data_IF_040257041972
#
_entry.id   IF_040257041972
#
_cell.length_a   1.000
_cell.length_b   1.000
_cell.length_c   1.000
_cell.angle_alpha   90.00
_cell.angle_beta   90.00
_cell.angle_gamma   90.00
#
_symmetry.space_group_name_H-M   'P 1'
#
loop_
_entity.id
_entity.type
_entity.pdbx_description
1 polymer ?
#
# COMPACT_ATOMS: atom_id res chain seq x y z
N UNK A 1 15.21 -11.55 4.85
CA UNK A 1 15.48 -10.34 4.28
C UNK A 1 14.55 -9.41 4.43
N UNK A 2 14.10 -8.29 5.00
CA UNK A 2 13.64 -7.18 4.84
C UNK A 2 14.10 -5.79 4.27
N UNK A 3 12.97 -5.17 4.09
CA UNK A 3 13.03 -3.70 3.38
C UNK A 3 11.95 -2.91 4.01
N UNK A 4 11.93 -1.81 4.91
CA UNK A 4 10.66 -0.68 5.48
C UNK A 4 11.12 0.35 6.08
N UNK A 5 10.30 1.32 5.98
CA UNK A 5 10.53 2.67 6.13
C UNK A 5 10.54 3.17 7.59
N UNK A 6 11.67 3.80 8.77
CA UNK A 6 11.35 4.11 9.87
C UNK A 6 11.01 5.82 9.49
N UNK A 7 10.30 5.95 10.55
CA UNK A 7 9.90 7.36 11.23
C UNK A 7 11.47 8.30 11.70
N UNK A 8 11.40 9.32 11.36
CA UNK A 8 12.38 9.84 11.69
C UNK A 8 12.85 10.44 13.38
N UNK A 9 11.99 9.85 14.47
CA UNK A 9 12.17 9.78 15.48
C UNK A 9 12.70 8.13 16.38
N UNK A 10 13.02 7.58 15.08
CA UNK A 10 13.46 6.44 15.27
C UNK A 10 14.52 6.29 15.69
N UNK A 11 14.89 5.32 16.94
CA UNK A 11 16.40 5.57 17.88
C UNK A 11 17.56 4.57 17.02
N UNK A 12 18.72 4.98 16.61
CA UNK A 12 19.35 4.18 16.50
C UNK A 12 21.11 4.78 16.73
N UNK A 13 21.60 3.86 16.84
CA UNK A 13 23.20 4.24 17.19
C UNK A 13 23.91 4.08 15.80
N UNK A 14 24.96 5.22 15.37
CA UNK A 14 25.35 4.92 14.25
C UNK A 14 26.91 4.38 14.08
N UNK A 15 27.56 5.18 15.51
CA UNK A 15 28.81 5.29 15.58
C UNK A 15 29.65 4.24 17.22
N UNK A 16 28.50 3.70 17.87
CA UNK A 16 28.65 3.22 19.20
C UNK A 16 28.57 4.23 20.59
N UNK A 17 28.96 5.69 19.84
CA UNK A 17 28.65 6.60 20.77
C UNK A 17 27.47 6.51 21.52
N UNK A 18 26.22 6.63 20.81
CA UNK A 18 25.37 6.63 22.08
C UNK A 18 23.85 6.40 20.76
N UNK A 19 22.80 6.57 21.66
CA UNK A 19 20.98 6.49 21.04
C UNK A 19 20.86 7.84 20.35
N UNK A 20 20.74 8.21 19.19
CA UNK A 20 20.12 9.07 18.33
C UNK A 20 19.17 8.94 18.10
N UNK A 21 18.17 10.26 17.76
CA UNK A 21 16.98 9.85 16.37
C UNK A 21 17.41 9.15 15.13
N UNK A 22 17.71 8.84 13.65
CA UNK A 22 17.70 8.84 12.77
C UNK A 22 17.64 9.86 11.84
N UNK A 23 16.74 10.92 12.34
CA UNK A 23 16.69 12.31 11.75
C UNK A 23 18.08 13.06 11.71
N UNK A 24 18.68 12.97 13.30
CA UNK A 24 20.09 13.59 12.95
C UNK A 24 21.53 13.00 12.68
N UNK A 25 21.27 11.58 12.17
CA UNK A 25 22.39 10.84 11.65
C UNK A 25 22.25 11.51 10.10
N UNK A 26 23.78 11.87 9.78
CA UNK A 26 23.78 12.01 8.39
C UNK A 26 23.76 10.27 7.49
N UNK A 27 23.32 10.10 6.64
CA UNK A 27 23.03 8.95 5.81
C UNK A 27 23.40 9.55 4.51
N UNK A 28 24.61 9.28 3.70
CA UNK A 28 25.14 9.66 2.44
C UNK A 28 24.27 8.80 1.24
N UNK A 29 24.61 8.85 0.32
CA UNK A 29 23.52 8.33 -0.84
C UNK A 29 23.92 6.35 -0.97
N UNK A 30 25.17 6.14 -0.20
CA UNK A 30 25.13 4.59 -0.90
C UNK A 30 24.86 3.92 0.40
N UNK A 31 24.19 4.90 1.30
CA UNK A 31 23.65 4.02 2.93
C UNK A 31 24.46 4.04 3.97
N UNK A 32 23.98 4.10 5.17
CA UNK A 32 24.60 3.63 6.18
C UNK A 32 24.12 2.58 7.36
N UNK A 33 25.40 1.77 7.73
CA UNK A 33 25.03 0.86 8.76
C UNK A 33 25.41 1.57 10.35
N UNK A 34 24.13 1.29 10.86
CA UNK A 34 23.66 1.56 12.31
C UNK A 34 22.76 0.41 12.64
N UNK A 35 23.27 1.03 14.36
CA UNK A 35 22.55 -0.26 15.14
C UNK A 35 21.14 0.37 15.83
N UNK A 36 19.96 -0.88 15.33
CA UNK A 36 19.02 -0.21 15.45
C UNK A 36 18.55 -0.73 16.71
N UNK A 37 18.16 -0.02 18.07
CA UNK A 37 16.95 0.01 18.90
C UNK A 37 16.09 -1.35 19.29
N UNK A 38 16.92 -2.58 19.61
CA UNK A 38 16.76 -3.50 19.88
C UNK A 38 16.32 -4.41 18.82
N UNK A 39 17.10 -4.10 17.24
CA UNK A 39 16.98 -5.11 16.45
C UNK A 39 18.32 -5.58 16.26
N UNK A 40 19.33 -4.82 15.83
CA UNK A 40 20.74 -4.77 15.63
C UNK A 40 20.83 -4.13 14.43
N UNK A 41 22.22 -4.41 13.93
CA UNK A 41 22.57 -3.99 12.84
C UNK A 41 21.87 -3.70 11.39
N UNK A 42 21.69 -2.71 10.73
CA UNK A 42 20.92 -2.63 9.73
C UNK A 42 21.71 -1.43 8.55
N UNK A 43 21.43 -1.26 7.45
CA UNK A 43 21.73 -0.82 6.09
C UNK A 43 20.45 0.29 6.16
N UNK A 44 20.86 1.62 6.42
CA UNK A 44 19.66 2.83 6.25
C UNK A 44 20.14 3.88 4.80
N UNK A 45 18.93 4.34 4.00
CA UNK A 45 18.99 5.17 3.00
C UNK A 45 18.11 6.16 3.57
N UNK A 46 18.60 7.54 2.99
CA UNK A 46 17.97 8.60 3.20
C UNK A 46 17.15 8.79 1.84
N UNK A 47 15.85 9.02 1.74
CA UNK A 47 15.31 9.32 -0.02
C UNK A 47 14.69 10.86 0.66
N UNK A 48 14.64 12.06 -0.23
CA UNK A 48 13.95 12.79 -0.30
C UNK A 48 13.00 12.74 -1.17
N UNK A 49 11.54 13.62 -0.63
CA UNK A 49 10.39 13.32 -1.55
C UNK A 49 10.48 14.86 -2.80
N UNK A 50 9.70 14.73 -3.49
CA UNK A 50 9.60 16.11 -3.79
C UNK A 50 9.17 17.49 -3.28
N UNK A 51 8.48 16.66 -2.10
CA UNK A 51 7.64 17.79 -1.08
C UNK A 51 9.01 18.23 0.12
N UNK A 52 10.17 17.86 -0.48
CA UNK A 52 11.17 18.16 0.93
C UNK A 52 11.35 17.13 1.92
N UNK A 53 9.76 15.65 1.77
CA UNK A 53 9.81 15.01 2.89
C UNK A 53 10.98 14.05 3.18
N UNK A 54 11.82 13.93 4.27
CA UNK A 54 12.92 13.01 4.30
C UNK A 54 12.18 11.63 4.71
N UNK A 55 12.15 10.67 3.95
CA UNK A 55 12.06 8.68 4.36
C UNK A 55 13.25 8.37 4.31
N UNK A 56 13.55 7.92 5.57
CA UNK A 56 14.61 7.00 5.83
C UNK A 56 14.01 4.88 5.47
N UNK A 57 14.70 4.27 4.90
CA UNK A 57 14.43 3.04 4.04
C UNK A 57 15.54 2.33 5.13
N UNK A 58 15.40 1.27 5.77
CA UNK A 58 16.08 0.41 6.74
C UNK A 58 16.08 -1.03 6.42
N UNK A 59 17.05 -1.71 5.93
CA UNK A 59 17.36 -3.76 5.91
C UNK A 59 18.30 -4.18 7.09
N UNK A 60 17.84 -5.21 6.62
CA UNK A 60 18.80 -6.28 7.58
C UNK A 60 20.09 -7.36 6.57
N UNK A 61 19.75 -6.45 5.18
CA UNK A 61 20.97 -6.59 4.42
C UNK A 61 22.23 -5.42 4.23
N UNK A 62 23.20 -5.65 4.62
CA UNK A 62 24.58 -4.82 5.15
C UNK A 62 25.27 -4.56 3.61
N UNK A 63 24.77 -5.57 2.74
CA UNK A 63 25.75 -5.29 1.24
C UNK A 63 24.68 -4.42 0.61
N UNK A 64 23.40 -4.49 0.64
CA UNK A 64 22.28 -3.78 -0.03
C UNK A 64 23.17 -2.36 -0.48
N UNK A 65 23.04 -2.05 -1.93
CA UNK A 65 22.51 -1.02 -2.52
C UNK A 65 21.50 -0.01 -2.71
N UNK A 66 21.51 1.10 -2.85
CA UNK A 66 21.00 2.26 -3.19
C UNK A 66 20.03 1.86 -4.19
N UNK A 67 20.33 1.11 -5.38
CA UNK A 67 19.63 0.54 -6.66
C UNK A 67 18.88 -0.37 -6.05
N UNK A 68 19.13 -1.35 -5.85
CA UNK A 68 18.88 -2.44 -5.40
C UNK A 68 17.63 -2.28 -4.00
N UNK A 69 17.91 -1.10 -3.33
CA UNK A 69 16.77 -0.93 -2.44
C UNK A 69 15.40 -0.16 -2.94
N UNK A 70 15.71 0.30 -4.23
CA UNK A 70 14.95 1.12 -5.43
C UNK A 70 13.86 -0.01 -5.85
N UNK A 71 14.69 -0.83 -6.70
CA UNK A 71 13.81 -1.53 -7.18
C UNK A 71 13.49 -2.62 -5.82
N UNK A 72 13.85 -3.10 -4.44
CA UNK A 72 12.40 -3.70 -4.20
C UNK A 72 11.61 -2.89 -3.41
N UNK A 73 11.71 -1.49 -3.11
CA UNK A 73 10.61 -0.71 -2.67
C UNK A 73 9.43 -0.88 -3.63
N UNK A 74 9.93 -0.62 -5.28
CA UNK A 74 8.92 -0.17 -5.92
C UNK A 74 8.47 -1.72 -6.44
N UNK A 75 9.14 -3.09 -6.14
CA UNK A 75 8.19 -3.96 -6.33
C UNK A 75 7.49 -4.22 -4.67
N UNK A 76 7.59 -3.71 -3.93
CA UNK A 76 6.44 -3.56 -2.30
C UNK A 76 5.17 -2.00 -2.91
N UNK A 77 5.30 -1.48 -3.54
CA UNK A 77 4.47 -0.57 -4.37
C UNK A 77 3.27 -1.66 -4.73
N UNK A 78 3.40 -2.64 -5.09
CA UNK A 78 2.41 -3.32 -5.59
C UNK A 78 1.53 -3.37 -4.17
N UNK A 79 1.94 -4.04 -3.26
CA UNK A 79 1.09 -4.57 -2.32
C UNK A 79 0.19 -3.39 -2.07
N UNK A 80 0.94 -1.83 -1.88
CA UNK A 80 -0.25 -0.71 -1.53
C UNK A 80 -1.06 -0.22 -2.47
N UNK A 81 -0.65 -0.66 -3.72
CA UNK A 81 -1.65 -0.35 -5.20
C UNK A 81 -3.05 -1.83 -4.45
N UNK A 82 -2.36 -3.00 -3.94
CA UNK A 82 -3.35 -3.88 -3.57
C UNK A 82 -4.64 -3.80 -2.96
N UNK A 83 -3.56 -3.47 -1.78
CA UNK A 83 -4.94 -2.97 -0.73
C UNK A 83 -5.38 -1.63 -1.37
N UNK A 84 -5.06 -0.66 -1.86
CA UNK A 84 -5.93 0.67 -2.38
C UNK A 84 -7.06 -0.06 -2.85
N UNK A 85 -6.92 -0.87 -4.34
CA UNK A 85 -8.11 -1.76 -4.94
C UNK A 85 -8.98 -2.47 -4.41
N UNK A 86 -8.37 -3.16 -2.83
CA UNK A 86 -9.47 -4.15 -2.74
C UNK A 86 -9.76 -2.80 -1.56
N UNK A 87 -9.98 -2.19 -1.10
CA UNK A 87 -10.50 -1.17 -0.30
C UNK A 87 -11.70 -0.58 -0.85
N UNK A 88 -10.91 -0.13 -2.20
CA UNK A 88 -12.13 1.48 -3.21
C UNK A 88 -13.30 0.33 -4.22
N UNK A 89 -12.58 -0.46 -4.61
CA UNK A 89 -13.62 -1.30 -5.50
C UNK A 89 -14.26 -2.17 -4.90
N UNK A 90 -13.73 -3.26 -4.13
CA UNK A 90 -14.48 -4.26 -3.36
C UNK A 90 -14.77 -4.16 -2.06
N UNK A 91 -14.78 -3.06 -1.08
CA UNK A 91 -15.65 -2.59 -0.01
C UNK A 91 -14.70 -3.40 1.08
N UNK A 92 -13.56 -3.98 1.49
CA UNK A 92 -13.12 -4.99 2.30
C UNK A 92 -13.36 -4.34 3.60
N UNK A 93 -13.17 -2.90 3.75
CA UNK A 93 -13.83 -2.27 5.11
C UNK A 93 -15.10 -1.67 5.48
N UNK A 94 -15.75 -2.08 4.28
CA UNK A 94 -17.31 -1.42 4.74
C UNK A 94 -18.40 -2.27 5.11
N UNK A 95 -18.30 -3.57 5.34
CA UNK A 95 -18.95 -4.39 6.83
C UNK A 95 -19.39 -4.06 7.83
N UNK A 96 -20.40 -3.48 8.17
CA UNK A 96 -20.77 -3.41 9.30
C UNK A 96 -21.35 -4.55 10.40
N UNK A 97 -20.52 -5.32 10.44
CA UNK A 97 -21.27 -6.75 11.33
C UNK A 97 -20.27 -6.81 12.33
N UNK A 98 -20.59 -7.64 13.25
CA UNK A 98 -19.97 -7.99 14.75
C UNK A 98 -19.82 -9.28 15.33
N UNK A 99 -19.89 -10.02 14.13
CA UNK A 99 -19.91 -11.45 14.47
C UNK A 99 -18.34 -11.77 13.26
N UNK A 100 -17.72 -12.38 14.48
CA UNK A 100 -16.28 -13.02 13.65
C UNK A 100 -16.75 -13.72 12.34
N UNK A 101 -17.41 -14.56 12.13
CA UNK A 101 -17.45 -15.41 11.06
C UNK A 101 -18.23 -14.61 9.89
N UNK A 102 -19.11 -13.66 10.78
CA UNK A 102 -19.55 -12.93 9.01
C UNK A 102 -18.37 -12.13 8.71
N UNK A 103 -17.15 -11.09 9.52
CA UNK A 103 -16.61 -10.65 8.98
C UNK A 103 -15.44 -11.35 8.29
N UNK A 104 -14.96 -12.48 8.58
CA UNK A 104 -14.10 -13.73 7.82
C UNK A 104 -14.53 -13.75 6.47
N UNK A 105 -16.00 -13.81 6.34
CA UNK A 105 -16.73 -14.12 5.10
C UNK A 105 -16.87 -12.97 4.21
N UNK A 106 -17.25 -12.09 4.25
CA UNK A 106 -17.41 -10.60 4.32
C UNK A 106 -15.65 -10.40 3.61
N UNK A 107 -14.45 -10.30 4.40
CA UNK A 107 -13.61 -10.95 3.91
C UNK A 107 -13.27 -11.78 2.51
N UNK A 108 -13.76 -12.77 2.55
CA UNK A 108 -13.31 -13.66 1.61
C UNK A 108 -14.06 -13.70 0.45
N UNK A 109 -15.35 -12.64 0.81
CA UNK A 109 -15.94 -12.36 -0.73
C UNK A 109 -15.34 -11.29 -1.16
N UNK A 110 -14.68 -10.06 -0.54
CA UNK A 110 -14.29 -8.84 -0.98
C UNK A 110 -12.57 -9.33 -2.03
N UNK A 111 -11.98 -10.39 -0.91
CA UNK A 111 -10.62 -11.14 -2.06
C UNK A 111 -11.03 -11.40 -3.29
N UNK A 112 -12.06 -12.75 -3.44
CA UNK A 112 -12.54 -12.68 -4.46
C UNK A 112 -13.31 -11.84 -5.87
N UNK A 113 -14.01 -11.07 -5.19
CA UNK A 113 -14.30 -10.02 -5.99
C UNK A 113 -12.88 -9.09 -6.52
N UNK A 114 -11.99 -8.69 -5.62
CA UNK A 114 -10.56 -8.44 -6.22
C UNK A 114 -10.01 -8.91 -7.36
N UNK A 115 -9.84 -10.40 -6.65
CA UNK A 115 -9.31 -11.56 -8.02
C UNK A 115 -9.65 -11.67 -9.45
N UNK A 116 -11.30 -11.55 -9.09
CA UNK A 116 -12.23 -11.28 -10.45
C UNK A 116 -11.60 -10.09 -11.36
N UNK A 117 -11.60 -8.73 -10.96
CA UNK A 117 -11.11 -6.94 -11.57
C UNK A 117 -9.48 -7.68 -11.67
N UNK A 118 -9.06 -8.34 -10.61
CA UNK A 118 -7.75 -8.40 -11.31
C UNK A 118 -7.18 -8.71 -13.27
N UNK A 119 -8.13 -10.26 -12.97
CA UNK A 119 -7.90 -11.11 -14.33
C UNK A 119 -8.39 -10.44 -14.75
N UNK A 120 -9.67 -9.54 -14.85
CA UNK A 120 -9.88 -8.79 -16.16
C UNK A 120 -9.17 -7.72 -16.08
N UNK A 121 -8.49 -6.82 -15.29
CA UNK A 121 -7.92 -6.13 -15.78
C UNK A 121 -6.66 -6.19 -16.40
N UNK A 122 -5.61 -7.34 -16.50
CA UNK A 122 -4.88 -8.30 -16.49
C UNK A 122 -4.90 -8.82 -18.04
N UNK A 123 -6.24 -8.97 -18.72
CA UNK A 123 -6.54 -9.37 -19.74
C UNK A 123 -6.91 -8.27 -20.72
N UNK A 124 -7.80 -7.32 -20.07
CA UNK A 124 -8.04 -6.37 -21.01
C UNK A 124 -7.41 -4.87 -20.90
N UNK A 125 -6.41 -4.72 -20.17
CA UNK A 125 -5.90 -3.79 -19.43
C UNK A 125 -7.12 -2.37 -19.48
N UNK A 126 -8.02 -2.68 -18.57
CA UNK A 126 -9.35 -1.55 -18.20
C UNK A 126 -8.75 -2.18 -16.87
N UNK A 127 -9.11 -0.46 -16.33
CA UNK A 127 -8.50 -0.25 -14.76
C UNK A 127 -9.11 -1.08 -13.77
N UNK A 128 -9.62 -1.15 -12.40
CA UNK A 128 -10.56 -1.51 -11.63
C UNK A 128 -11.83 -0.55 -11.46
N UNK A 129 -11.56 0.98 -11.87
CA UNK A 129 -12.58 1.46 -11.61
C UNK A 129 -13.36 1.77 -12.29
N UNK A 130 -12.80 1.48 -13.92
CA UNK A 130 -13.26 1.51 -14.83
C UNK A 130 -14.24 0.00 -15.33
N UNK A 131 -13.82 -0.56 -15.17
CA UNK A 131 -14.67 -1.70 -14.80
C UNK A 131 -15.74 -2.01 -14.12
N UNK A 132 -15.52 -1.64 -12.71
CA UNK A 132 -17.11 -1.23 -11.67
C UNK A 132 -17.68 0.05 -12.74
N UNK A 133 -17.43 0.73 -12.85
CA UNK A 133 -18.46 2.15 -13.53
C UNK A 133 -18.65 1.16 -14.58
N UNK A 134 -17.97 0.82 -15.67
CA UNK A 134 -19.01 0.50 -17.00
C UNK A 134 -20.23 -0.36 -16.74
N UNK A 135 -20.15 -1.04 -15.64
CA UNK A 135 -21.08 -1.84 -14.83
C UNK A 135 -22.24 -1.20 -15.05
N UNK A 136 -22.14 -0.72 -14.09
CA UNK A 136 -22.73 0.85 -13.20
C UNK A 136 -23.69 1.73 -14.99
N UNK A 137 -22.76 1.98 -15.55
CA UNK A 137 -22.87 2.82 -16.88
C UNK A 137 -24.06 2.12 -17.61
N UNK A 138 -23.69 0.77 -18.03
CA UNK A 138 -24.90 -0.19 -18.47
C UNK A 138 -25.81 0.13 -18.12
N UNK A 139 -25.91 -0.61 -16.48
CA UNK A 139 -27.22 -0.91 -15.58
C UNK A 139 -27.64 0.26 -15.88
N UNK A 140 -27.44 1.52 -15.36
CA UNK A 140 -28.06 2.61 -16.35
C UNK A 140 -29.04 2.67 -17.34
N UNK A 141 -28.05 2.78 -18.15
CA UNK A 141 -28.48 3.08 -19.44
C UNK A 141 -29.29 1.97 -19.84
N UNK A 142 -29.21 0.67 -19.52
CA UNK A 142 -30.76 -0.14 -19.44
C UNK A 142 -31.65 -0.04 -19.13
N UNK A 143 -31.89 0.82 -17.77
CA UNK A 143 -32.44 0.81 -17.14
C UNK A 143 -33.57 2.09 -17.61
N UNK A 144 -32.64 3.23 -17.96
CA UNK A 144 -33.51 4.07 -19.17
C UNK A 144 -33.60 4.04 -19.74
N UNK A 145 -33.61 3.21 -20.96
CA UNK A 145 -34.33 2.14 -22.34
C UNK A 145 -35.22 1.75 -21.73
N UNK A 146 -35.43 1.02 -20.99
CA UNK A 146 -36.51 0.35 -20.60
C UNK A 146 -36.90 0.35 -18.53
N UNK A 147 -37.80 1.15 -18.16
CA UNK A 147 -37.99 1.75 -16.57
C UNK A 147 -38.67 0.52 -16.48
N UNK A 148 -38.26 -0.06 -15.40
CA UNK A 148 -39.00 -1.72 -14.44
C UNK A 148 -39.74 -0.67 -12.96
N UNK A 149 -39.18 0.23 -12.69
CA UNK A 149 -39.65 0.43 -11.62
C UNK A 149 -39.91 2.33 -11.50
N UNK A 150 -40.66 3.07 -11.21
CA UNK A 150 -40.52 3.92 -11.52
C UNK A 150 -40.19 5.37 -9.58
N UNK A 151 -38.84 5.27 -9.55
CA UNK A 151 -38.05 5.93 -9.02
C UNK A 151 -38.88 7.26 -8.49
N UNK A 152 -39.66 7.24 -7.43
CA UNK A 152 -40.38 9.02 -6.96
C UNK A 152 -39.01 9.67 -6.59
N UNK A 153 -39.08 11.26 -7.24
CA UNK A 153 -38.23 11.69 -6.41
C UNK A 153 -38.11 12.02 -4.72
N UNK A 154 -37.19 12.10 -4.76
CA UNK A 154 -36.64 12.10 -3.27
C UNK A 154 -36.47 13.21 -2.74
N UNK A 155 -36.58 14.45 -3.24
CA UNK A 155 -36.98 15.94 -3.33
C UNK A 155 -38.11 16.64 -3.72
#
# INVERSE_FOLDING_TARGET
LFLTRLKSNRVVNPDGAGNVPISRVEVPAQGRVVHLRGFGLVKVFRTVSRNGDAEYWATNDLGMTATQRAQLAGQGWGIEVYHRALKQCCGVERAQVRKALAMVRHLLLALRAFLRLEVYRLRTGVSWYEAKLSLLREAIRAYLAHPTYDLNPTA
#
